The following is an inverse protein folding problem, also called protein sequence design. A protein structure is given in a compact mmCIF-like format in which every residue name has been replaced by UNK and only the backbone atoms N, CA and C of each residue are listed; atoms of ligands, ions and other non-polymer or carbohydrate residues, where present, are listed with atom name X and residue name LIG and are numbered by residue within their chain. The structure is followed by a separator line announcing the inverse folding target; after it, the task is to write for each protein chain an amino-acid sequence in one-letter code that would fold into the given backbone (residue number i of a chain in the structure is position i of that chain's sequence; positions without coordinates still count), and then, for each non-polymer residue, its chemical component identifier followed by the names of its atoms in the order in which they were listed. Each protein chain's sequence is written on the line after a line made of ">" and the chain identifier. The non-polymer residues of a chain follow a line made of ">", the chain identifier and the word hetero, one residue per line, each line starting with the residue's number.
data_IF_655375952341
#
_entry.id   IF_655375952341
#
_cell.length_a   1.000
_cell.length_b   1.000
_cell.length_c   1.000
_cell.angle_alpha   90.00
_cell.angle_beta   90.00
_cell.angle_gamma   90.00
#
_symmetry.space_group_name_H-M   'P 1'
#
loop_
_entity.id
_entity.type
_entity.pdbx_description
1 polymer ?
#
# COMPACT_ATOMS: atom_id res chain seq x y z
N UNK A 1 8.24 -12.38 29.04
CA UNK A 1 8.55 -12.63 27.87
C UNK A 1 8.26 -13.49 26.72
N UNK A 2 8.75 -14.75 27.31
CA UNK A 2 8.95 -16.23 26.32
C UNK A 2 7.53 -16.83 25.77
N UNK A 3 6.61 -16.42 26.99
CA UNK A 3 5.02 -17.27 26.68
C UNK A 3 4.40 -16.52 25.83
N UNK A 4 4.35 -15.28 25.65
CA UNK A 4 3.40 -14.81 24.38
C UNK A 4 4.10 -15.53 23.21
N UNK A 5 4.91 -15.85 22.94
CA UNK A 5 5.50 -16.29 21.62
C UNK A 5 4.88 -17.35 21.07
N UNK A 6 4.38 -18.96 21.80
CA UNK A 6 3.72 -19.74 21.81
C UNK A 6 1.93 -19.58 21.56
N UNK A 7 1.79 -18.68 21.55
CA UNK A 7 0.07 -18.28 21.39
C UNK A 7 -0.23 -18.02 20.20
N UNK A 8 0.60 -17.86 19.19
CA UNK A 8 0.04 -17.71 17.60
C UNK A 8 0.55 -18.26 16.81
N UNK A 9 1.79 -19.53 16.93
CA UNK A 9 1.69 -20.40 16.26
C UNK A 9 2.19 -21.67 16.88
N UNK A 10 1.72 -22.37 17.05
CA UNK A 10 1.69 -23.55 17.62
C UNK A 10 2.26 -24.81 16.54
N UNK A 11 3.50 -24.71 16.75
CA UNK A 11 4.20 -25.78 16.30
C UNK A 11 3.89 -27.30 17.12
N UNK A 12 3.46 -27.78 16.62
CA UNK A 12 2.81 -29.24 17.19
C UNK A 12 3.97 -30.58 16.77
N UNK A 13 4.64 -31.25 17.61
CA UNK A 13 5.96 -32.15 17.75
C UNK A 13 5.20 -32.97 16.44
N UNK A 14 6.19 -33.42 15.74
CA UNK A 14 5.81 -34.62 14.35
C UNK A 14 5.21 -36.28 15.60
N UNK A 15 3.59 -36.26 15.17
CA UNK A 15 3.37 -37.54 15.87
C UNK A 15 3.38 -38.65 14.34
N UNK A 16 4.01 -39.81 14.36
CA UNK A 16 3.71 -41.16 13.97
C UNK A 16 2.78 -40.80 12.98
N UNK A 17 3.27 -40.71 11.64
CA UNK A 17 2.61 -40.19 10.06
C UNK A 17 2.59 -41.91 8.96
N UNK A 18 2.09 -42.94 9.49
CA UNK A 18 2.41 -43.79 8.73
C UNK A 18 0.97 -44.27 7.76
N UNK A 19 0.35 -43.47 7.67
CA UNK A 19 -1.13 -43.59 7.32
C UNK A 19 -2.53 -42.44 6.82
N UNK A 20 -2.12 -41.44 6.24
CA UNK A 20 -2.79 -40.48 6.26
C UNK A 20 -1.98 -39.68 4.86
N UNK A 21 -2.39 -40.38 3.51
CA UNK A 21 -2.48 -40.07 2.46
C UNK A 21 -3.99 -39.95 1.17
N UNK A 22 -4.68 -39.67 2.15
CA UNK A 22 -6.00 -39.09 2.04
C UNK A 22 -6.10 -38.06 2.22
N UNK A 23 -5.69 -37.41 3.33
CA UNK A 23 -6.72 -36.15 4.03
C UNK A 23 -6.81 -34.60 3.25
N UNK A 24 -7.73 -34.95 2.13
CA UNK A 24 -8.06 -34.19 1.03
C UNK A 24 -8.15 -32.69 2.20
N UNK A 25 -7.31 -31.79 1.59
CA UNK A 25 -7.21 -30.03 2.05
C UNK A 25 -8.64 -30.09 2.19
N UNK A 26 -9.61 -30.28 3.04
CA UNK A 26 -10.49 -29.61 3.56
C UNK A 26 -9.89 -28.32 3.40
N UNK A 27 -10.81 -26.99 2.36
CA UNK A 27 -10.51 -25.88 2.45
C UNK A 27 -11.48 -25.28 3.35
N UNK A 28 -11.46 -24.84 4.20
CA UNK A 28 -12.28 -24.45 5.28
C UNK A 28 -12.59 -23.01 4.85
N UNK A 29 -14.06 -23.13 5.67
CA UNK A 29 -15.16 -22.26 5.33
C UNK A 29 -15.44 -20.65 5.03
N UNK A 30 -13.80 -20.21 4.98
CA UNK A 30 -14.22 -18.93 4.28
C UNK A 30 -13.52 -19.04 2.84
N UNK A 31 -14.47 -19.75 1.87
CA UNK A 31 -14.44 -19.62 0.31
C UNK A 31 -15.04 -18.22 -0.41
N UNK A 32 -14.09 -17.24 0.25
CA UNK A 32 -14.18 -16.23 -0.85
C UNK A 32 -13.28 -16.42 -2.05
N UNK A 33 -13.53 -16.66 -3.33
CA UNK A 33 -13.05 -17.63 -4.68
C UNK A 33 -11.96 -16.77 -4.68
N UNK A 34 -11.34 -15.44 -4.41
CA UNK A 34 -10.68 -14.80 -4.64
C UNK A 34 -9.68 -15.11 -3.78
N UNK A 35 -9.76 -15.75 -2.79
CA UNK A 35 -8.55 -15.70 -1.83
C UNK A 35 -7.96 -16.87 -2.16
N UNK A 36 -9.06 -18.62 -2.15
CA UNK A 36 -8.49 -19.30 -2.58
C UNK A 36 -7.94 -19.69 -4.04
N UNK A 37 -8.46 -18.74 -4.70
CA UNK A 37 -7.25 -18.83 -6.45
C UNK A 37 -6.16 -18.34 -5.86
N UNK A 38 -5.80 -17.08 -4.84
CA UNK A 38 -4.94 -16.53 -4.50
C UNK A 38 -4.16 -17.64 -4.18
N UNK A 39 -4.15 -18.56 -3.08
CA UNK A 39 -3.58 -19.46 -2.78
C UNK A 39 -3.02 -20.69 -4.02
N UNK A 40 -3.93 -21.06 -4.28
CA UNK A 40 -3.77 -21.68 -5.16
C UNK A 40 -2.65 -21.43 -6.25
N UNK A 41 -2.68 -19.97 -6.64
CA UNK A 41 -2.16 -19.71 -7.40
C UNK A 41 -0.65 -19.40 -7.13
N UNK A 42 -0.46 -19.17 -6.07
CA UNK A 42 1.41 -19.22 -5.29
C UNK A 42 1.82 -20.71 -4.60
N UNK A 43 1.26 -21.50 -4.74
CA UNK A 43 1.13 -22.94 -4.93
C UNK A 43 1.85 -23.33 -5.71
N UNK A 44 1.02 -23.38 -6.81
CA UNK A 44 1.20 -23.47 -8.53
C UNK A 44 2.49 -22.86 -8.99
N UNK A 45 2.85 -21.48 -8.76
CA UNK A 45 3.65 -20.92 -9.02
C UNK A 45 5.22 -21.40 -8.11
N UNK A 46 5.01 -21.89 -6.89
CA UNK A 46 6.04 -22.67 -6.34
C UNK A 46 6.54 -23.90 -6.70
N UNK A 47 5.18 -24.79 -7.19
CA UNK A 47 5.36 -26.25 -7.91
C UNK A 47 6.20 -25.98 -8.79
N UNK A 48 5.58 -25.31 -9.93
CA UNK A 48 6.01 -25.49 -11.52
C UNK A 48 6.88 -24.94 -11.65
N UNK A 49 7.93 -23.92 -10.78
CA UNK A 49 8.20 -23.28 -10.96
C UNK A 49 10.09 -23.73 -10.10
N UNK A 50 9.93 -24.42 -9.23
CA UNK A 50 10.98 -25.20 -8.36
C UNK A 50 12.17 -24.31 -7.71
N UNK A 51 11.56 -22.98 -7.61
CA UNK A 51 11.85 -22.11 -6.91
C UNK A 51 11.63 -21.52 -5.04
N UNK A 52 12.83 -21.43 -4.26
CA UNK A 52 12.37 -21.31 -3.28
C UNK A 52 11.27 -20.77 -2.69
N UNK A 53 10.76 -20.83 -1.49
CA UNK A 53 9.21 -19.73 -1.13
C UNK A 53 9.77 -18.23 -1.29
N UNK A 54 10.32 -17.90 -0.47
CA UNK A 54 11.01 -16.94 -0.61
C UNK A 54 11.30 -15.86 -1.89
N UNK A 55 11.77 -16.99 -2.99
CA UNK A 55 11.74 -16.38 -4.35
C UNK A 55 10.50 -15.89 -4.75
N UNK A 56 9.88 -16.92 -4.96
CA UNK A 56 7.84 -17.64 -5.16
C UNK A 56 7.39 -16.27 -4.88
N UNK A 57 7.55 -16.00 -3.38
CA UNK A 57 6.89 -14.83 -2.62
C UNK A 57 7.62 -13.19 -3.22
N UNK A 58 8.41 -12.99 -3.49
CA UNK A 58 9.54 -11.82 -4.41
C UNK A 58 8.73 -11.49 -5.33
N UNK A 59 8.78 -12.54 -6.51
CA UNK A 59 8.44 -12.70 -7.70
C UNK A 59 7.17 -11.99 -7.95
N UNK A 60 6.26 -12.90 -7.41
CA UNK A 60 4.85 -12.92 -7.20
C UNK A 60 4.50 -11.72 -6.88
N UNK A 61 5.01 -11.32 -5.96
CA UNK A 61 5.25 -9.59 -5.30
C UNK A 61 5.12 -8.19 -6.36
N UNK A 62 6.36 -8.71 -7.37
CA UNK A 62 6.70 -8.03 -8.07
C UNK A 62 5.62 -8.04 -9.03
N UNK A 63 5.47 -9.30 -9.97
CA UNK A 63 4.53 -9.05 -11.03
C UNK A 63 3.53 -8.81 -10.87
N UNK A 64 2.64 -9.02 -9.70
CA UNK A 64 1.43 -8.45 -9.31
C UNK A 64 1.59 -7.12 -9.37
N UNK A 65 2.23 -5.89 -8.60
CA UNK A 65 2.68 -4.64 -8.61
C UNK A 65 2.91 -4.01 -10.03
N UNK A 66 3.73 -4.57 -10.74
CA UNK A 66 3.79 -4.71 -12.37
C UNK A 66 2.40 -4.09 -13.07
N UNK A 67 1.74 -5.39 -12.86
CA UNK A 67 0.74 -5.53 -13.49
C UNK A 67 -0.57 -4.36 -13.02
N UNK A 68 -0.59 -4.36 -11.41
CA UNK A 68 -1.82 -3.20 -11.51
C UNK A 68 -1.81 -2.22 -10.46
N UNK A 69 -0.55 -2.29 -9.93
CA UNK A 69 -0.14 -0.72 -9.09
C UNK A 69 0.92 0.22 -10.15
N UNK A 70 1.33 -0.05 -11.16
CA UNK A 70 2.33 0.63 -12.18
C UNK A 70 1.49 1.38 -12.80
N UNK A 71 0.26 0.57 -13.52
CA UNK A 71 -0.36 1.55 -14.50
C UNK A 71 -1.29 2.48 -13.54
N UNK A 72 -1.79 2.13 -12.58
CA UNK A 72 -2.41 2.87 -11.85
C UNK A 72 -1.72 4.07 -11.17
N UNK A 73 -0.56 3.83 -10.76
CA UNK A 73 0.59 4.97 -10.66
C UNK A 73 0.88 5.69 -11.41
N UNK A 74 1.05 5.74 -12.52
CA UNK A 74 1.18 6.19 -13.87
C UNK A 74 -0.03 7.46 -14.12
N UNK A 75 -1.43 6.48 -13.79
CA UNK A 75 -2.10 7.26 -14.43
C UNK A 75 -3.23 8.37 -12.98
N UNK A 76 -2.43 8.18 -12.09
CA UNK A 76 -2.58 9.16 -10.97
C UNK A 76 -1.03 10.26 -10.62
N UNK A 77 -0.05 9.55 -11.30
CA UNK A 77 0.85 10.92 -11.07
C UNK A 77 0.27 11.88 -12.47
N UNK A 78 -0.31 11.72 -13.24
CA UNK A 78 -0.35 12.22 -14.68
C UNK A 78 -1.62 13.14 -13.86
N UNK A 79 -2.94 12.77 -12.97
CA UNK A 79 -4.26 13.57 -12.69
C UNK A 79 -3.56 14.53 -11.93
N UNK A 80 -2.55 14.51 -10.75
CA UNK A 80 -2.08 14.87 -9.50
C UNK A 80 -0.97 16.14 -11.02
N UNK A 81 -0.44 15.51 -11.77
CA UNK A 81 0.45 17.12 -12.34
C UNK A 81 -0.57 17.86 -12.99
N UNK A 82 -2.11 17.44 -13.64
CA UNK A 82 -2.78 18.39 -14.27
C UNK A 82 -3.78 19.39 -13.39
N UNK A 83 -3.36 18.59 -11.77
CA UNK A 83 -4.22 19.20 -11.00
C UNK A 83 -3.54 20.50 -10.25
N UNK A 84 -1.86 20.21 -10.13
CA UNK A 84 -1.18 20.77 -9.81
C UNK A 84 -0.97 22.15 -10.75
N UNK A 85 -1.05 22.27 -12.16
CA UNK A 85 -0.99 23.53 -13.18
C UNK A 85 -2.60 24.11 -13.36
N UNK A 86 -3.27 23.22 -12.19
CA UNK A 86 -5.01 24.21 -12.60
C UNK A 86 -5.03 24.78 -11.27
N UNK A 87 -4.12 24.70 -10.45
CA UNK A 87 -4.33 25.90 -9.10
C UNK A 87 -4.41 26.97 -9.15
N UNK A 88 -3.18 27.61 -10.61
CA UNK A 88 -3.16 28.57 -9.97
C UNK A 88 -4.81 29.46 -10.68
N UNK A 89 -5.19 28.48 -11.52
CA UNK A 89 -6.95 28.59 -11.56
C UNK A 89 -7.91 28.72 -11.00
N UNK A 90 -7.71 27.90 -10.31
CA UNK A 90 -8.49 27.63 -8.98
C UNK A 90 -8.13 28.49 -7.49
N UNK A 91 -7.00 28.89 -7.76
CA UNK A 91 -6.73 30.09 -6.08
C UNK A 91 -7.85 31.40 -7.21
N UNK A 92 -7.57 31.99 -8.55
CA UNK A 92 -8.08 33.26 -9.00
C UNK A 92 -9.40 33.10 -9.01
N UNK A 93 -10.08 31.77 -8.98
CA UNK A 93 -11.45 31.51 -9.00
C UNK A 93 -11.70 31.80 -7.50
N UNK A 94 -11.07 31.55 -6.73
CA UNK A 94 -11.72 31.49 -5.32
C UNK A 94 -11.71 33.00 -4.70
N UNK A 95 -10.69 33.50 -5.08
CA UNK A 95 -10.63 35.07 -4.95
C UNK A 95 -11.64 35.80 -5.94
N UNK A 96 -11.75 35.52 -6.95
CA UNK A 96 -13.18 36.12 -7.82
C UNK A 96 -14.25 36.30 -6.65
N UNK A 97 -14.42 34.99 -7.38
CA UNK A 97 -15.89 34.20 -5.81
C UNK A 97 -16.02 35.08 -4.43
N UNK A 98 -14.64 34.92 -3.81
CA UNK A 98 -14.78 35.62 -2.73
C UNK A 98 -14.91 37.16 -2.74
N UNK A 99 -14.41 37.59 -3.29
CA UNK A 99 -14.96 39.71 -3.98
C UNK A 99 -15.99 39.88 -4.30
N UNK A 100 -17.38 38.76 -5.02
CA UNK A 100 -18.21 39.10 -5.64
C UNK A 100 -18.84 38.90 -4.54
N UNK A 101 -18.52 37.76 -3.48
CA UNK A 101 -19.40 37.34 -2.15
C UNK A 101 -19.23 38.02 -0.74
N UNK A 102 -18.61 39.21 -0.35
CA UNK A 102 -17.88 39.51 0.99
C UNK A 102 -17.82 40.93 0.65
N UNK A 103 -18.19 41.48 -0.30
CA UNK A 103 -18.45 43.02 -0.24
C UNK A 103 -19.26 43.65 0.37
N UNK A 104 -19.93 43.04 1.30
CA UNK A 104 -21.21 43.85 1.88
C UNK A 104 -21.06 43.38 2.95
N UNK A 105 -21.34 44.80 4.16
CA UNK A 105 -21.37 44.13 5.44
C UNK A 105 -22.60 43.50 5.88
N UNK A 106 -22.55 42.11 6.71
CA UNK A 106 -23.86 41.27 6.92
C UNK A 106 -23.63 40.84 8.01
N UNK A 107 -24.66 40.40 8.05
CA UNK A 107 -24.95 39.82 9.85
C UNK A 107 -24.66 38.70 10.36
N UNK A 108 -24.49 37.98 11.16
CA UNK A 108 -23.68 36.94 11.37
C UNK A 108 -24.52 35.28 10.60
N UNK A 109 -26.66 35.64 10.56
CA UNK A 109 -27.07 34.39 9.92
C UNK A 109 -26.59 34.43 8.44
N UNK A 110 -26.23 36.14 7.76
CA UNK A 110 -25.98 35.83 6.73
C UNK A 110 -24.58 35.10 5.99
N UNK A 111 -23.91 35.61 7.05
CA UNK A 111 -22.44 35.35 6.75
C UNK A 111 -22.11 33.48 6.80
N UNK A 112 -23.00 33.04 7.73
CA UNK A 112 -23.03 31.39 7.76
C UNK A 112 -23.86 30.76 6.09
N UNK A 113 -24.63 31.29 5.92
CA UNK A 113 -25.51 31.57 4.50
C UNK A 113 -24.44 31.37 3.31
N UNK A 114 -23.93 32.88 3.39
CA UNK A 114 -22.50 32.94 2.04
C UNK A 114 -21.70 32.26 2.27
N UNK A 115 -21.24 31.73 3.12
CA UNK A 115 -20.27 30.82 3.47
C UNK A 115 -20.60 28.84 2.72
N UNK A 116 -21.76 28.62 2.99
CA UNK A 116 -21.98 28.18 2.18
C UNK A 116 -22.48 28.37 0.84
N UNK A 117 -23.12 29.07 0.46
CA UNK A 117 -23.08 29.44 -0.94
C UNK A 117 -21.73 29.28 -1.72
N UNK A 118 -20.60 30.19 -1.16
CA UNK A 118 -19.46 30.03 -1.47
C UNK A 118 -18.87 28.66 -1.76
N UNK A 119 -18.87 28.06 -0.61
CA UNK A 119 -18.44 26.38 -0.96
C UNK A 119 -19.10 25.84 -1.68
N UNK A 120 -20.61 25.73 -2.40
CA UNK A 120 -21.07 25.32 -3.61
C UNK A 120 -21.34 25.84 -4.54
N UNK A 121 -20.91 26.96 -4.72
CA UNK A 121 -19.85 28.01 -6.06
C UNK A 121 -19.09 27.51 -6.38
N UNK A 122 -17.71 27.43 -5.82
CA UNK A 122 -16.56 26.69 -5.79
C UNK A 122 -16.65 25.64 -6.36
N UNK A 123 -17.01 24.94 -5.42
CA UNK A 123 -17.38 22.83 -5.60
C UNK A 123 -17.89 22.65 -6.98
N UNK A 124 -19.07 23.12 -7.74
CA UNK A 124 -19.48 23.62 -8.65
C UNK A 124 -18.63 23.86 -9.80
N UNK A 125 -17.70 25.31 -9.62
CA UNK A 125 -17.78 25.21 -10.70
C UNK A 125 -15.79 24.86 -10.80
N UNK A 126 -15.19 24.35 -9.84
CA UNK A 126 -14.37 23.82 -9.74
C UNK A 126 -14.49 22.24 -10.33
N UNK A 127 -15.71 21.86 -10.32
CA UNK A 127 -16.56 20.50 -10.77
C UNK A 127 -16.16 20.44 -12.48
N UNK A 128 -16.86 21.96 -12.85
CA UNK A 128 -16.56 21.85 -14.20
C UNK A 128 -15.38 22.29 -14.79
N UNK A 129 -14.12 22.90 -14.04
CA UNK A 129 -12.79 22.90 -14.50
C UNK A 129 -12.93 21.15 -14.75
N UNK A 130 -12.39 20.58 -13.82
CA UNK A 130 -12.05 19.38 -13.73
C UNK A 130 -12.71 18.12 -15.07
N UNK A 131 -14.02 18.68 -15.27
CA UNK A 131 -14.75 18.02 -16.26
C UNK A 131 -13.91 18.46 -17.33
N UNK A 132 -13.94 19.91 -17.62
CA UNK A 132 -13.18 20.65 -18.94
C UNK A 132 -11.68 19.81 -19.13
N UNK A 133 -10.98 19.22 -18.59
CA UNK A 133 -9.93 18.94 -18.71
C UNK A 133 -9.48 17.50 -18.49
N UNK A 134 -10.82 16.68 -18.34
CA UNK A 134 -10.81 14.99 -18.38
C UNK A 134 -10.09 14.82 -16.93
N UNK A 135 -10.26 15.49 -15.98
CA UNK A 135 -9.54 15.12 -14.62
C UNK A 135 -10.85 14.71 -13.82
N UNK A 136 -10.63 13.03 -13.54
CA UNK A 136 -11.69 12.39 -12.89
C UNK A 136 -10.81 11.73 -11.45
N UNK A 137 -11.24 12.03 -10.29
CA UNK A 137 -11.24 12.43 -9.24
C UNK A 137 -11.20 10.72 -8.42
N UNK A 138 -12.45 9.98 -9.32
CA UNK A 138 -12.67 8.51 -9.08
C UNK A 138 -10.91 7.95 -9.64
N UNK A 139 -10.91 8.01 -10.60
CA UNK A 139 -9.68 7.64 -10.93
C UNK A 139 -8.34 7.59 -10.16
N UNK A 140 -8.24 8.98 -9.14
CA UNK A 140 -7.20 9.29 -7.75
C UNK A 140 -7.39 8.09 -7.05
N UNK A 141 -8.46 8.07 -6.43
CA UNK A 141 -8.68 7.29 -5.19
C UNK A 141 -9.13 5.52 -5.65
N UNK A 142 -9.09 5.27 -6.93
CA UNK A 142 -9.10 3.97 -7.55
C UNK A 142 -7.81 3.37 -6.85
N UNK A 143 -6.79 3.61 -7.24
CA UNK A 143 -5.31 3.08 -6.77
C UNK A 143 -5.55 2.52 -5.13
N UNK A 144 -6.37 2.92 -4.17
CA UNK A 144 -6.36 2.73 -2.76
C UNK A 144 -7.39 1.35 -2.54
N UNK A 145 -8.36 1.77 -3.65
CA UNK A 145 -9.55 -0.09 -3.75
C UNK A 145 -9.13 -0.87 -4.11
N UNK A 146 -8.44 -0.69 -5.38
CA UNK A 146 -7.29 -2.10 -5.68
C UNK A 146 -6.77 -2.76 -4.80
N UNK A 147 -5.44 -1.99 -4.43
CA UNK A 147 -4.07 -2.50 -3.62
C UNK A 147 -4.77 -2.47 -1.99
N UNK A 148 -5.76 -2.54 -1.80
CA UNK A 148 -6.11 -2.84 -0.06
C UNK A 148 -7.04 -4.44 -0.19
N UNK A 149 -7.43 -4.26 -1.50
CA UNK A 149 -8.26 -5.89 -1.61
C UNK A 149 -7.35 -6.87 -1.58
N UNK A 150 -6.85 -6.70 -3.09
CA UNK A 150 -5.01 -6.98 -3.10
C UNK A 150 -3.87 -7.63 -2.33
N UNK A 151 -3.89 -6.51 -0.80
CA UNK A 151 -2.71 -6.40 -0.16
C UNK A 151 -3.67 -7.87 1.14
N UNK A 152 -4.82 -7.60 1.22
CA UNK A 152 -5.59 -8.71 2.00
C UNK A 152 -5.43 -9.93 1.71
N UNK A 153 -5.48 -10.20 0.90
CA UNK A 153 -6.03 -11.57 -0.24
C UNK A 153 -4.67 -12.17 0.13
N UNK A 154 -3.93 -11.64 -0.25
CA UNK A 154 -2.68 -11.92 -0.72
C UNK A 154 -1.84 -12.54 0.96
N UNK A 155 -1.72 -11.91 2.02
CA UNK A 155 -1.98 -11.48 3.27
C UNK A 155 -2.16 -12.82 4.10
N UNK A 156 -3.32 -13.12 3.49
CA UNK A 156 -4.53 -14.48 4.04
C UNK A 156 -3.62 -15.27 3.72
N UNK A 157 -3.52 -15.24 1.85
CA UNK A 157 -2.97 -16.57 1.28
C UNK A 157 -2.11 -17.10 2.50
N UNK A 158 -0.71 -16.24 2.37
CA UNK A 158 0.32 -16.25 2.91
C UNK A 158 0.09 -16.72 4.38
N UNK A 159 -0.45 -16.41 5.12
CA UNK A 159 -0.80 -16.72 6.39
C UNK A 159 -1.27 -17.97 6.54
N UNK A 160 -2.66 -18.40 5.69
CA UNK A 160 -2.75 -20.20 5.27
C UNK A 160 -1.52 -20.79 4.57
N UNK A 161 -0.97 -20.93 3.65
CA UNK A 161 0.34 -21.34 3.56
C UNK A 161 1.26 -21.50 4.69
N UNK A 162 1.17 -20.36 5.47
CA UNK A 162 2.34 -20.34 6.71
C UNK A 162 1.66 -21.60 8.10
N UNK A 163 0.68 -21.83 7.59
CA UNK A 163 -0.11 -22.67 9.05
C UNK A 163 -0.22 -21.58 9.88
N UNK A 164 -0.86 -20.58 10.48
CA UNK A 164 -0.80 -19.66 11.13
C UNK A 164 -2.37 -19.27 11.34
N UNK A 165 -3.20 -19.80 12.12
CA UNK A 165 -4.78 -19.84 12.39
C UNK A 165 -5.21 -18.50 13.24
N UNK A 166 -6.27 -18.57 12.82
CA UNK A 166 -7.26 -16.85 13.09
C UNK A 166 -7.76 -18.14 15.11
N UNK A 167 -7.43 -17.38 15.82
CA UNK A 167 -7.43 -18.17 17.62
C UNK A 167 -9.20 -18.11 18.12
N UNK A 168 -10.26 -17.73 16.70
CA UNK A 168 -11.60 -18.06 17.05
C UNK A 168 -12.16 -18.91 16.21
N UNK A 169 -11.66 -20.08 16.23
CA UNK A 169 -12.45 -21.44 14.95
C UNK A 169 -12.71 -22.76 16.32
N UNK A 170 -13.54 -23.11 16.25
CA UNK A 170 -13.87 -24.36 17.52
C UNK A 170 -13.61 -25.43 17.02
N UNK A 171 -12.91 -25.17 15.72
CA UNK A 171 -13.09 -26.64 15.01
C UNK A 171 -11.63 -26.96 14.63
N UNK A 172 -11.19 -28.36 15.11
CA UNK A 172 -9.71 -28.56 15.45
C UNK A 172 -8.95 -29.37 14.25
N UNK A 173 -9.15 -28.24 12.78
CA UNK A 173 -8.69 -28.49 11.72
C UNK A 173 -7.23 -28.00 11.95
N UNK A 174 -6.62 -29.16 12.02
CA UNK A 174 -4.73 -28.69 12.27
C UNK A 174 -4.31 -28.59 10.74
N UNK A 175 -4.46 -26.99 10.26
CA UNK A 175 -3.24 -26.37 9.05
C UNK A 175 -1.91 -27.19 9.29
N UNK A 176 -1.45 -27.56 8.33
CA UNK A 176 -0.07 -27.97 7.81
C UNK A 176 0.35 -27.20 7.34
N UNK A 177 1.36 -26.34 7.29
CA UNK A 177 2.40 -25.54 6.68
C UNK A 177 2.48 -26.36 5.26
N UNK A 178 2.49 -25.43 4.57
CA UNK A 178 2.64 -25.76 3.10
C UNK A 178 4.43 -26.58 3.07
N UNK A 179 4.83 -27.65 2.37
CA UNK A 179 6.11 -28.24 2.04
C UNK A 179 7.17 -27.28 1.42
N UNK A 180 7.78 -27.52 2.24
CA UNK A 180 9.21 -26.37 2.04
C UNK A 180 9.09 -24.71 2.63
N UNK A 181 7.81 -24.12 2.77
CA UNK A 181 7.60 -23.19 3.98
C UNK A 181 8.64 -22.94 4.85
N UNK A 182 8.53 -24.26 5.69
CA UNK A 182 9.66 -24.05 7.15
C UNK A 182 11.03 -24.04 6.78
N UNK A 183 11.84 -24.25 5.41
CA UNK A 183 13.18 -24.48 5.44
C UNK A 183 13.40 -23.86 4.10
N UNK A 184 12.77 -22.72 3.45
CA UNK A 184 13.00 -22.33 1.97
C UNK A 184 13.01 -20.76 2.40
N UNK A 185 12.96 -20.39 3.35
CA UNK A 185 13.38 -18.83 3.61
C UNK A 185 15.04 -18.38 2.95
N UNK A 186 15.42 -16.99 3.68
CA UNK A 186 16.35 -16.21 3.54
C UNK A 186 17.19 -15.91 4.80
N UNK A 187 18.65 -16.21 4.37
CA UNK A 187 19.41 -15.70 5.49
C UNK A 187 19.05 -16.22 6.69
N UNK A 188 18.77 -14.89 7.63
CA UNK A 188 18.32 -15.38 8.92
C UNK A 188 17.03 -15.66 9.39
N UNK A 189 16.16 -15.79 8.42
CA UNK A 189 14.90 -16.31 8.41
C UNK A 189 14.29 -17.45 7.28
N UNK A 190 14.94 -18.56 7.61
CA UNK A 190 14.86 -19.94 7.42
C UNK A 190 13.51 -20.43 6.86
N UNK A 191 12.69 -20.36 8.18
CA UNK A 191 11.46 -21.04 9.07
C UNK A 191 10.36 -19.72 8.65
N UNK A 192 9.69 -19.81 7.15
CA UNK A 192 8.91 -18.42 7.05
C UNK A 192 7.49 -18.86 7.73
N UNK A 193 7.23 -19.67 8.41
CA UNK A 193 6.26 -19.83 9.31
C UNK A 193 6.26 -19.32 10.55
N UNK A 194 7.35 -19.01 11.09
CA UNK A 194 7.47 -18.24 12.41
C UNK A 194 7.87 -16.67 11.78
N UNK A 195 7.59 -15.79 12.96
CA UNK A 195 7.86 -14.62 13.04
C UNK A 195 9.44 -14.46 12.75
N UNK A 196 9.97 -13.26 12.55
CA UNK A 196 11.66 -12.60 12.06
C UNK A 196 12.23 -12.62 14.13
N UNK A 197 12.93 -13.36 13.96
CA UNK A 197 13.69 -13.99 15.41
C UNK A 197 14.47 -12.39 15.63
N UNK A 198 14.99 -11.65 14.03
CA UNK A 198 16.00 -10.49 14.56
C UNK A 198 15.38 -9.32 14.61
N UNK A 199 13.77 -9.53 14.17
CA UNK A 199 12.92 -8.22 13.97
C UNK A 199 13.16 -7.45 12.51
N UNK A 200 14.62 -7.59 12.04
CA UNK A 200 14.98 -6.85 11.05
C UNK A 200 13.83 -6.61 9.92
N UNK A 201 13.15 -7.70 9.34
CA UNK A 201 12.07 -7.04 8.42
C UNK A 201 11.07 -6.20 8.99
N UNK A 202 10.73 -6.43 9.78
CA UNK A 202 10.01 -5.02 10.80
C UNK A 202 10.65 -3.50 10.82
N UNK A 203 11.23 -3.34 11.12
CA UNK A 203 12.71 -1.96 10.72
C UNK A 203 12.51 -1.57 9.45
N UNK A 204 13.14 -2.90 8.91
CA UNK A 204 13.13 -2.11 6.63
C UNK A 204 11.55 -1.82 6.55
N UNK A 205 10.52 -2.41 6.90
CA UNK A 205 9.26 -2.29 6.40
C UNK A 205 9.18 -0.43 7.08
N UNK A 206 9.62 -0.31 8.09
CA UNK A 206 9.46 0.90 9.20
C UNK A 206 9.65 1.89 8.73
N UNK A 207 11.29 1.56 8.00
CA UNK A 207 12.09 3.13 7.47
C UNK A 207 11.66 2.71 5.90
N UNK A 208 11.36 2.16 5.38
CA UNK A 208 10.92 2.08 3.89
C UNK A 208 9.80 3.00 3.66
N UNK A 209 8.61 2.42 4.89
CA UNK A 209 7.20 3.56 4.59
C UNK A 209 7.42 4.74 5.08
N UNK A 210 8.58 5.17 5.93
CA UNK A 210 9.02 6.23 6.03
C UNK A 210 9.37 7.15 5.24
N UNK A 211 10.23 6.57 4.72
CA UNK A 211 10.67 7.18 3.98
C UNK A 211 9.66 7.60 2.36
N UNK A 212 9.08 6.23 2.25
CA UNK A 212 8.20 6.44 1.08
C UNK A 212 6.99 7.65 1.38
N UNK A 213 6.80 7.79 2.57
CA UNK A 213 5.67 8.87 3.15
C UNK A 213 6.89 10.50 2.94
N UNK A 214 7.83 10.58 3.47
CA UNK A 214 8.29 11.61 3.61
C UNK A 214 8.34 11.94 2.00
N UNK A 215 9.09 11.33 0.88
CA UNK A 215 9.01 11.62 -0.25
C UNK A 215 7.95 12.24 -1.25
N UNK A 216 6.63 11.48 -0.47
CA UNK A 216 5.39 11.81 -1.24
C UNK A 216 4.79 12.85 -0.62
N UNK A 217 5.04 13.50 0.16
CA UNK A 217 4.95 14.37 1.53
C UNK A 217 5.71 15.62 1.53
N UNK A 218 6.95 15.80 1.11
CA UNK A 218 7.65 16.30 1.41
C UNK A 218 7.23 18.07 1.22
N UNK A 219 6.40 18.29 0.35
CA UNK A 219 5.87 19.83 0.28
C UNK A 219 4.15 19.92 0.66
N UNK A 220 3.69 18.82 1.56
CA UNK A 220 2.03 18.64 2.02
C UNK A 220 1.97 20.33 2.54
N UNK A 221 0.56 20.66 1.94
CA UNK A 221 -0.30 21.95 2.23
C UNK A 221 -1.48 21.38 2.29
N UNK A 222 -2.17 22.42 3.17
CA UNK A 222 -3.35 21.77 3.21
C UNK A 222 -3.75 20.43 4.35
N UNK A 223 -4.65 19.72 4.15
CA UNK A 223 -5.46 18.66 3.91
C UNK A 223 -3.80 17.45 4.44
N UNK A 224 -2.84 17.54 3.39
CA UNK A 224 -2.47 16.73 3.51
C UNK A 224 -0.96 16.79 4.80
N UNK A 225 -0.58 18.10 5.37
CA UNK A 225 -0.29 18.69 6.61
C UNK A 225 -0.83 17.46 7.97
N UNK A 226 -2.29 17.60 7.96
CA UNK A 226 -2.89 16.75 9.29
C UNK A 226 -2.48 14.91 9.15
N UNK A 227 -2.51 14.64 7.53
CA UNK A 227 -2.59 13.28 7.04
C UNK A 227 -1.34 12.74 7.41
N UNK A 228 -0.16 13.58 7.50
CA UNK A 228 1.25 12.81 7.49
C UNK A 228 1.41 12.03 8.92
N UNK A 229 1.42 12.87 9.81
CA UNK A 229 1.56 12.39 11.30
C UNK A 229 0.63 10.68 11.32
N UNK A 230 -0.75 11.06 10.87
CA UNK A 230 -1.42 9.54 10.71
C UNK A 230 -0.81 8.53 9.99
N UNK A 231 -0.41 9.47 8.70
CA UNK A 231 0.58 7.93 8.09
C UNK A 231 1.52 7.50 8.51
N UNK A 232 2.53 8.41 9.58
CA UNK A 232 3.79 7.94 10.11
C UNK A 232 3.20 6.70 11.49
N UNK A 233 2.34 7.28 12.23
CA UNK A 233 1.57 6.37 12.94
C UNK A 233 0.94 4.68 12.52
N UNK A 234 0.42 4.69 11.37
CA UNK A 234 0.34 3.73 10.60
C UNK A 234 1.56 2.89 10.31
N UNK A 235 2.33 3.78 9.80
CA UNK A 235 3.41 3.09 9.06
C UNK A 235 4.75 2.09 10.99
N UNK A 236 4.39 2.85 11.54
CA UNK A 236 4.47 2.32 13.17
C UNK A 236 3.77 0.91 13.66
N UNK A 237 2.79 1.08 13.17
CA UNK A 237 1.85 0.02 13.64
C UNK A 237 1.54 -1.39 12.85
N UNK A 238 1.96 -0.62 11.68
CA UNK A 238 2.56 -1.54 10.82
C UNK A 238 3.36 -2.60 10.71
N UNK A 239 4.69 -2.12 11.08
CA UNK A 239 6.05 -2.55 11.72
C UNK A 239 5.82 -3.19 13.11
N UNK A 240 5.16 -3.05 14.15
CA UNK A 240 4.46 -3.39 15.06
C UNK A 240 3.48 -4.89 14.94
N UNK A 241 2.38 -4.86 13.77
CA UNK A 241 1.79 -5.79 13.53
C UNK A 241 2.74 -6.89 12.51
N UNK A 242 4.00 -6.35 11.76
CA UNK A 242 4.60 -7.47 10.99
C UNK A 242 5.84 -8.28 12.05
N UNK A 243 6.12 -7.62 13.33
CA UNK A 243 6.89 -8.54 14.14
C UNK A 243 5.71 -9.39 14.61
N UNK A 244 4.65 -9.96 14.63
CA UNK A 244 3.90 -10.57 15.25
C UNK A 244 3.09 -11.76 14.15
N UNK A 245 3.63 -11.10 13.02
CA UNK A 245 3.04 -12.87 11.79
C UNK A 245 3.55 -13.30 11.07
N UNK A 246 3.91 -14.63 10.41
CA UNK A 246 5.00 -15.16 9.92
C UNK A 246 5.86 -14.65 9.40
N UNK A 247 6.73 -14.66 8.72
CA UNK A 247 8.03 -13.78 8.24
C UNK A 247 7.79 -14.16 7.21
N UNK A 248 6.72 -14.73 6.03
CA UNK A 248 6.33 -15.17 4.59
C UNK A 248 5.81 -13.93 4.78
N UNK A 249 4.38 -13.15 5.10
CA UNK A 249 3.73 -12.29 5.89
C UNK A 249 4.54 -11.12 5.39
N UNK A 250 5.53 -11.33 6.57
CA UNK A 250 6.10 -9.94 6.77
C UNK A 250 6.83 -9.60 5.86
N UNK A 251 7.97 -10.75 4.81
CA UNK A 251 8.69 -10.36 4.27
C UNK A 251 8.11 -10.22 2.31
N UNK A 252 6.47 -10.47 2.34
CA UNK A 252 5.78 -9.76 1.54
C UNK A 252 5.21 -8.10 1.52
N UNK A 253 5.34 -8.21 2.54
CA UNK A 253 4.78 -6.54 3.06
C UNK A 253 6.15 -5.72 3.07
N UNK A 254 7.26 -6.18 3.40
CA UNK A 254 8.58 -5.78 2.98
C UNK A 254 8.64 -5.53 1.24
N UNK A 255 8.75 -6.43 0.58
CA UNK A 255 8.93 -6.43 -1.03
C UNK A 255 8.29 -5.47 -1.32
N UNK A 256 6.75 -5.90 -0.94
CA UNK A 256 5.90 -4.77 -1.63
C UNK A 256 5.89 -3.24 -1.20
N UNK A 257 6.36 -2.86 0.25
CA UNK A 257 7.04 -1.08 0.65
C UNK A 257 7.99 -1.03 -0.41
N UNK A 258 9.28 -1.96 -0.75
CA UNK A 258 10.28 -1.67 -1.50
C UNK A 258 9.94 -1.02 -2.55
N UNK A 259 9.06 -1.75 -3.33
CA UNK A 259 8.69 -2.03 -4.85
C UNK A 259 8.14 -0.58 -4.69
N UNK A 260 7.28 -0.16 -3.98
CA UNK A 260 6.23 0.74 -3.79
C UNK A 260 7.27 2.29 -3.98
N UNK A 261 7.92 1.95 -2.87
CA UNK A 261 9.51 2.77 -2.64
C UNK A 261 9.97 3.49 -4.13
N UNK A 262 10.54 2.15 -4.83
CA UNK A 262 10.83 2.34 -6.20
C UNK A 262 10.01 3.15 -7.19
N UNK A 263 9.15 2.39 -7.30
CA UNK A 263 7.69 2.84 -8.26
C UNK A 263 7.61 4.57 -7.72
N UNK A 264 7.93 5.04 -6.40
CA UNK A 264 7.50 6.46 -6.18
C UNK A 264 8.88 7.38 -6.74
N UNK A 265 10.11 7.01 -6.67
CA UNK A 265 11.29 7.00 -6.67
C UNK A 265 11.30 7.49 -8.70
N UNK A 266 10.95 6.34 -8.92
CA UNK A 266 10.94 6.36 -10.35
C UNK A 266 10.56 7.41 -11.41
N UNK A 267 8.98 7.13 -10.93
CA UNK A 267 7.96 8.53 -11.39
C UNK A 267 8.15 9.84 -10.86
N UNK A 268 9.17 10.39 -9.88
CA UNK A 268 9.86 11.69 -10.19
C UNK A 268 10.94 11.85 -10.70
N UNK A 269 11.61 11.10 -11.58
CA UNK A 269 12.93 11.63 -12.59
C UNK A 269 11.80 11.87 -13.72
N UNK A 270 12.60 13.10 -13.93
CA UNK A 270 11.85 13.83 -15.02
C UNK A 270 11.97 12.81 -16.50
N UNK A 271 13.04 12.44 -16.55
CA UNK A 271 13.11 11.68 -18.07
C UNK A 271 11.87 11.11 -18.01
N UNK A 272 11.91 9.58 -16.91
CA UNK A 272 10.79 9.07 -17.08
C UNK A 272 9.05 9.82 -16.65
N UNK A 273 8.95 10.54 -16.52
CA UNK A 273 7.82 11.34 -16.47
C UNK A 273 7.20 11.81 -17.81
N UNK A 274 8.65 12.24 -18.60
CA UNK A 274 8.24 13.15 -19.84
C UNK A 274 8.36 11.44 -20.65
N UNK A 275 8.85 10.09 -20.98
CA UNK A 275 8.59 8.81 -21.55
C UNK A 275 7.19 8.43 -21.24
N UNK A 276 5.82 8.83 -19.94
CA UNK A 276 5.14 8.85 -19.58
C UNK A 276 3.97 9.51 -19.82
N UNK A 277 4.15 10.42 -20.27
CA UNK A 277 3.08 11.70 -21.23
C UNK A 277 2.48 12.25 -19.76
N UNK A 278 3.71 12.44 -18.66
CA UNK A 278 3.32 13.20 -17.59
C UNK A 278 3.60 14.59 -17.72
N UNK A 279 2.69 15.60 -17.36
CA UNK A 279 2.91 16.96 -17.77
C UNK A 279 4.14 17.44 -16.73
N UNK A 280 4.87 18.85 -17.64
CA UNK A 280 5.45 19.28 -16.56
C UNK A 280 5.30 20.44 -15.42
N UNK A 281 5.52 20.05 -14.74
CA UNK A 281 4.98 21.02 -13.45
C UNK A 281 5.91 21.71 -12.67
N UNK A 282 5.50 22.80 -11.85
CA UNK A 282 6.37 24.25 -11.17
C UNK A 282 6.97 22.49 -9.84
N UNK A 283 6.67 22.15 -9.28
CA UNK A 283 7.18 21.45 -8.25
C UNK A 283 8.09 20.67 -8.88
N UNK A 284 8.44 20.02 -10.12
CA UNK A 284 9.36 18.87 -10.63
C UNK A 284 10.41 19.66 -10.76
N UNK A 285 11.25 21.67 -11.18
CA UNK A 285 11.89 21.61 -11.42
C UNK A 285 12.63 22.46 -9.71
N UNK A 286 11.49 22.36 -9.12
CA UNK A 286 11.80 22.35 -7.40
C UNK A 286 12.57 20.74 -6.76
N UNK A 287 11.91 20.15 -7.06
CA UNK A 287 12.45 18.57 -6.77
C UNK A 287 13.38 18.02 -7.81
N UNK A 288 14.62 18.51 -8.07
CA UNK A 288 15.31 17.62 -8.81
C UNK A 288 16.02 16.48 -7.92
N UNK A 289 16.12 15.34 -8.35
CA UNK A 289 17.02 14.22 -7.39
C UNK A 289 18.03 14.82 -6.52
N UNK A 290 18.78 15.57 -7.58
CA UNK A 290 20.06 16.68 -6.26
C UNK A 290 19.50 16.92 -5.45
N UNK A 291 18.22 18.14 -5.30
CA UNK A 291 17.54 18.73 -4.28
C UNK A 291 17.14 17.59 -3.14
N UNK A 292 16.85 16.58 -3.60
CA UNK A 292 15.93 15.33 -2.44
C UNK A 292 17.39 15.22 -1.81
N UNK A 293 18.62 14.79 -2.36
CA UNK A 293 19.54 13.92 -1.82
C UNK A 293 20.78 14.91 -1.58
N UNK A 294 20.36 16.43 -1.34
CA UNK A 294 21.41 17.60 -0.36
C UNK A 294 22.55 17.91 -1.45
N UNK A 295 22.24 17.69 -2.58
CA UNK A 295 23.30 18.09 -3.38
C UNK A 295 23.06 19.43 -4.34
N UNK A 296 22.93 20.91 -3.48
CA UNK A 296 22.73 22.00 -4.21
C UNK A 296 24.01 22.07 -5.23
N UNK A 297 23.49 22.83 -5.98
CA UNK A 297 24.00 23.51 -7.32
C UNK A 297 25.05 24.57 -6.78
N UNK A 298 26.32 24.31 -6.81
CA UNK A 298 26.96 25.77 -6.49
C UNK A 298 27.32 26.61 -8.05
#
# INVERSE_FOLDING_TARGET
>A
MILYQHLLCRTTKPIIFSRLHEIKRFSSYYTFPLFTGTQQLLEASHFYSNLPWWTTIAISTVLLRCITTVPMGIKQNRIAAKMELLQPQLKNLGDSVRSSLFSKNLNEADKKRMQQDFRKEIAKRTSEIYKKNDISLMQFIMLPWIQMPTWITLSLALRNISGCRLQNETIDVIYMPSEGITTEGLLWFQDLSVPDPFYIIPFIILFVNIANIEINTMRAQGFWKYLKPILRLVAVLTAFISSQVPSAMSFYWCTSSICGLMQNVILKIPSVRRKLDIPKTNSEQERSIRNILGFKEK
#
